data_IF_030153873869
#
_entry.id   IF_030153873869
#
_cell.length_a   1.000
_cell.length_b   1.000
_cell.length_c   1.000
_cell.angle_alpha   90.00
_cell.angle_beta   90.00
_cell.angle_gamma   90.00
#
_symmetry.space_group_name_H-M   'P 1'
#
loop_
_entity.id
_entity.type
_entity.pdbx_description
1 polymer ?
#
# COMPACT_ATOMS: atom_id res chain seq x y z
N UNK A 1 20.92 14.16 46.85
CA UNK A 1 21.09 14.40 45.55
C UNK A 1 20.07 13.73 44.94
N UNK A 2 19.32 14.33 44.51
CA UNK A 2 18.42 13.59 43.52
C UNK A 2 18.75 13.78 41.85
N UNK A 3 18.76 12.50 41.24
CA UNK A 3 19.47 12.23 40.41
C UNK A 3 18.09 12.47 38.97
N UNK A 4 18.76 13.63 38.49
CA UNK A 4 17.63 13.91 37.44
C UNK A 4 18.17 13.11 36.35
N UNK A 5 17.39 12.46 35.91
CA UNK A 5 17.76 11.55 34.61
C UNK A 5 17.30 12.32 33.69
N UNK A 6 18.35 12.78 32.66
CA UNK A 6 18.12 13.40 31.39
C UNK A 6 16.77 12.83 30.71
N UNK A 7 15.64 13.20 30.37
CA UNK A 7 14.71 12.68 29.09
C UNK A 7 14.49 11.26 28.91
N UNK A 8 14.32 10.17 29.82
CA UNK A 8 14.17 8.59 29.24
C UNK A 8 13.05 8.51 28.72
N UNK A 9 11.85 9.49 28.96
CA UNK A 9 10.84 9.13 28.10
C UNK A 9 10.75 9.19 26.74
N UNK A 10 11.45 10.59 26.51
CA UNK A 10 11.74 10.96 25.02
C UNK A 10 11.69 9.74 24.51
N UNK A 11 13.60 9.31 25.07
CA UNK A 11 14.06 7.97 24.15
C UNK A 11 13.61 6.97 24.00
N UNK A 12 12.88 6.15 25.13
CA UNK A 12 11.79 5.33 25.43
C UNK A 12 10.72 5.24 23.98
N UNK A 13 10.19 6.90 23.98
CA UNK A 13 9.16 6.80 23.09
C UNK A 13 9.55 6.64 21.85
N UNK A 14 10.87 7.23 21.32
CA UNK A 14 11.61 7.34 20.06
C UNK A 14 11.80 5.81 19.63
N UNK A 15 12.85 4.96 20.81
CA UNK A 15 12.27 3.74 20.56
C UNK A 15 11.51 2.97 20.30
N UNK A 16 10.45 2.75 21.09
CA UNK A 16 8.83 2.52 20.06
C UNK A 16 8.82 2.68 18.85
N UNK A 17 8.67 3.97 18.68
CA UNK A 17 8.04 4.44 17.40
C UNK A 17 9.18 3.81 16.05
N UNK A 18 10.77 3.59 16.62
CA UNK A 18 11.64 2.91 15.44
C UNK A 18 11.20 1.45 15.40
N UNK A 19 11.13 0.94 16.57
CA UNK A 19 10.39 -0.48 16.47
C UNK A 19 8.98 -0.80 15.74
N UNK A 20 8.48 -0.11 16.00
CA UNK A 20 6.76 -0.17 15.56
C UNK A 20 7.14 0.15 14.25
N UNK A 21 7.70 0.88 13.30
CA UNK A 21 8.10 1.55 12.32
C UNK A 21 8.62 0.20 11.27
N UNK A 22 9.99 -0.43 12.07
CA UNK A 22 10.64 -1.36 11.60
C UNK A 22 9.43 -2.67 10.85
N UNK A 23 8.49 -3.28 12.28
CA UNK A 23 7.38 -4.05 12.54
C UNK A 23 6.63 -4.12 10.98
N UNK A 24 6.06 -2.54 11.02
CA UNK A 24 5.01 -2.12 10.26
C UNK A 24 5.85 -2.62 8.88
N UNK A 25 6.84 -1.86 8.25
CA UNK A 25 7.65 -1.98 7.14
C UNK A 25 7.79 -3.38 6.86
N UNK A 26 8.04 -4.53 7.83
CA UNK A 26 8.24 -5.85 7.37
C UNK A 26 7.21 -6.14 6.87
N UNK A 27 6.26 -5.78 8.00
CA UNK A 27 4.63 -6.88 7.73
C UNK A 27 4.01 -6.28 6.37
N UNK A 28 4.56 -4.85 5.96
CA UNK A 28 3.91 -4.66 4.68
C UNK A 28 4.46 -5.25 3.55
N UNK A 29 6.13 -5.26 3.55
CA UNK A 29 7.05 -6.01 2.80
C UNK A 29 6.45 -7.54 2.56
N UNK A 30 6.03 -8.48 3.60
CA UNK A 30 5.84 -10.04 3.69
C UNK A 30 4.40 -9.93 2.76
N UNK A 31 3.36 -8.66 3.24
CA UNK A 31 1.99 -8.66 2.50
C UNK A 31 2.35 -8.78 0.72
N UNK A 32 3.03 -7.06 0.53
CA UNK A 32 3.22 -6.84 -0.58
C UNK A 32 3.81 -7.45 -1.63
N UNK A 33 4.83 -8.54 -1.43
CA UNK A 33 5.88 -9.63 -1.99
C UNK A 33 4.68 -10.62 -1.97
N UNK A 34 4.21 -10.93 -1.29
CA UNK A 34 3.18 -11.96 -1.23
C UNK A 34 1.88 -12.03 -2.09
N UNK A 35 1.32 -11.11 -2.31
CA UNK A 35 0.12 -10.06 -3.48
C UNK A 35 1.12 -10.07 -4.96
N UNK A 36 2.08 -9.46 -5.08
CA UNK A 36 3.01 -9.63 -6.33
C UNK A 36 3.21 -10.86 -6.94
N UNK A 37 3.82 -12.03 -6.08
CA UNK A 37 3.98 -13.66 -6.08
C UNK A 37 2.30 -14.39 -6.60
N UNK A 38 1.42 -14.00 -6.01
CA UNK A 38 0.19 -14.27 -6.18
C UNK A 38 -0.38 -13.83 -7.92
N UNK A 39 -0.17 -12.87 -8.11
CA UNK A 39 -0.99 -11.88 -9.23
C UNK A 39 0.01 -12.73 -10.85
N UNK A 40 1.44 -12.84 -10.33
CA UNK A 40 2.36 -13.30 -11.51
C UNK A 40 1.71 -14.59 -11.33
N UNK A 41 1.43 -15.34 -10.49
CA UNK A 41 1.43 -16.56 -10.18
C UNK A 41 0.27 -17.33 -11.59
N UNK A 42 -1.07 -16.19 -11.34
CA UNK A 42 -2.21 -16.61 -11.63
C UNK A 42 -2.11 -16.47 -13.45
N UNK A 43 -0.82 -15.11 -13.79
CA UNK A 43 -0.61 -14.81 -15.44
C UNK A 43 0.04 -15.70 -15.71
N UNK A 44 0.97 -16.80 -14.81
CA UNK A 44 1.34 -18.00 -15.55
C UNK A 44 3.20 -17.47 -15.84
N UNK A 45 3.50 -16.25 -15.04
CA UNK A 45 4.93 -15.30 -15.04
C UNK A 45 5.49 -16.44 -14.50
N UNK A 46 7.04 -16.02 -14.21
CA UNK A 46 8.01 -15.98 -13.72
C UNK A 46 7.75 -15.38 -12.07
N UNK A 47 8.52 -16.03 -10.84
CA UNK A 47 8.78 -15.45 -9.72
C UNK A 47 9.33 -13.79 -10.10
N UNK A 48 9.39 -12.95 -9.47
CA UNK A 48 9.82 -11.57 -9.25
C UNK A 48 11.35 -11.53 -8.89
N UNK A 49 12.00 -10.73 -9.83
CA UNK A 49 13.32 -10.35 -9.36
C UNK A 49 13.58 -9.18 -9.27
N UNK A 50 14.34 -9.15 -7.72
CA UNK A 50 15.38 -7.71 -7.28
C UNK A 50 15.58 -7.48 -8.57
N UNK A 51 16.48 -7.05 -9.74
CA UNK A 51 16.71 -6.69 -10.81
C UNK A 51 16.15 -6.63 -11.75
N UNK A 52 14.73 -6.95 -11.55
CA UNK A 52 14.43 -6.25 -12.66
C UNK A 52 13.35 -5.52 -12.34
N UNK A 53 13.67 -3.95 -13.29
CA UNK A 53 13.23 -2.53 -13.16
C UNK A 53 11.22 -2.70 -13.05
N UNK A 54 10.68 -3.47 -14.04
CA UNK A 54 9.41 -3.87 -13.98
C UNK A 54 8.65 -4.15 -12.61
N UNK A 55 9.53 -5.20 -11.81
CA UNK A 55 9.19 -5.90 -10.94
C UNK A 55 9.24 -4.96 -9.36
N UNK A 56 10.21 -4.15 -9.65
CA UNK A 56 10.24 -2.81 -8.70
C UNK A 56 9.50 -2.46 -8.63
N UNK A 57 9.08 -1.86 -9.67
CA UNK A 57 7.59 -0.88 -9.96
C UNK A 57 6.78 -1.78 -9.76
N UNK A 58 6.20 -2.77 -10.03
CA UNK A 58 4.88 -3.74 -9.69
C UNK A 58 4.50 -3.93 -7.90
N UNK A 59 6.34 -3.80 -7.36
CA UNK A 59 5.76 -3.81 -6.18
C UNK A 59 5.86 -2.86 -5.31
N UNK A 60 6.40 -1.53 -5.58
CA UNK A 60 6.36 -0.17 -5.23
C UNK A 60 5.03 0.75 -4.93
N UNK A 61 3.78 -0.07 -6.64
CA UNK A 61 2.63 -0.05 -6.81
C UNK A 61 1.56 -0.90 -5.85
N UNK A 62 2.30 -2.43 -5.38
CA UNK A 62 1.43 -2.66 -4.44
C UNK A 62 1.70 -2.08 -3.14
N UNK A 63 3.14 -1.81 -2.76
CA UNK A 63 3.50 -0.91 -1.32
C UNK A 63 1.87 -0.06 -1.14
N UNK A 64 2.19 1.25 -2.31
CA UNK A 64 1.43 1.87 -2.34
C UNK A 64 -0.43 1.96 -2.25
N UNK A 65 -0.52 0.93 -2.87
CA UNK A 65 -2.48 0.34 -3.04
C UNK A 65 -2.27 -0.14 -1.83
N UNK A 66 -2.07 -1.05 -0.94
CA UNK A 66 -2.00 -1.80 0.52
C UNK A 66 -2.16 -0.30 1.29
N UNK A 67 -1.13 0.54 1.53
CA UNK A 67 -1.58 1.46 2.31
C UNK A 67 -2.53 2.15 2.46
N UNK A 68 -2.85 2.39 0.98
CA UNK A 68 -3.80 3.49 0.97
C UNK A 68 -5.06 2.73 1.38
N UNK A 69 -5.43 1.28 0.81
CA UNK A 69 -6.23 0.62 1.55
C UNK A 69 -6.56 0.10 3.09
N UNK A 70 -5.17 0.27 3.32
CA UNK A 70 -5.53 0.27 4.97
C UNK A 70 -5.33 1.31 5.62
N UNK A 71 -5.22 2.32 5.06
CA UNK A 71 -5.39 3.67 6.05
C UNK A 71 -7.06 3.75 5.68
N UNK A 72 -7.39 3.61 4.61
CA UNK A 72 -9.00 4.26 4.34
C UNK A 72 -10.01 3.04 4.91
N UNK A 73 -9.35 1.73 5.72
CA UNK A 73 -10.01 0.95 6.20
C UNK A 73 -9.91 1.30 7.96
N UNK A 74 -8.79 1.95 8.47
CA UNK A 74 -8.51 1.92 9.55
C UNK A 74 -9.50 3.42 10.21
N UNK A 75 -8.97 4.46 9.73
CA UNK A 75 -9.35 5.64 9.44
C UNK A 75 -10.44 6.28 7.94
N UNK A 76 -11.21 6.20 7.57
CA UNK A 76 -12.50 6.09 6.69
C UNK A 76 -12.06 8.11 6.32
N UNK A 77 -11.76 8.44 7.56
CA UNK A 77 -12.18 9.94 7.22
C UNK A 77 -11.00 10.57 6.96
N UNK A 78 -9.30 9.85 6.90
CA UNK A 78 -8.91 10.65 5.77
C UNK A 78 -8.44 9.64 4.74
N UNK A 79 -9.30 9.55 3.83
CA UNK A 79 -9.15 8.77 2.94
C UNK A 79 -9.41 9.54 1.67
N UNK A 80 -9.76 10.84 1.96
CA UNK A 80 -10.04 11.58 1.03
C UNK A 80 -9.10 12.92 0.60
N UNK A 81 -8.26 13.54 1.71
CA UNK A 81 -7.54 14.16 1.59
C UNK A 81 -6.22 14.45 0.99
N UNK A 82 -6.02 13.33 1.14
CA UNK A 82 -4.70 12.68 0.72
C UNK A 82 -4.35 12.80 -0.89
N UNK A 83 -5.44 11.70 -1.68
CA UNK A 83 -5.16 11.94 -2.97
C UNK A 83 -5.19 13.05 -3.85
N UNK A 84 -5.87 13.90 -3.08
CA UNK A 84 -5.30 15.20 -3.75
C UNK A 84 -3.89 16.04 -3.33
N UNK A 85 -3.85 15.53 -2.66
CA UNK A 85 -2.44 16.18 -2.05
C UNK A 85 -1.14 15.14 -2.11
N UNK A 86 -1.69 13.92 -3.00
CA UNK A 86 -0.68 13.02 -3.84
C UNK A 86 -0.13 13.72 -4.68
N UNK A 87 -1.10 14.62 -5.92
CA UNK A 87 -0.96 15.11 -7.13
C UNK A 87 -0.24 16.77 -6.80
N UNK A 88 0.21 16.81 -5.77
CA UNK A 88 1.51 17.64 -5.42
C UNK A 88 2.80 17.79 -5.78
N UNK A 89 3.32 16.70 -6.45
CA UNK A 89 4.57 16.83 -6.62
C UNK A 89 5.27 16.00 -5.92
N UNK A 90 5.41 15.38 -5.03
CA UNK A 90 6.47 14.17 -4.13
C UNK A 90 6.12 12.73 -4.82
N UNK A 91 7.41 12.18 -5.49
CA UNK A 91 7.62 10.82 -5.82
C UNK A 91 7.05 10.21 -4.62
N UNK A 92 7.00 8.65 -5.56
CA UNK A 92 6.38 7.53 -4.37
C UNK A 92 7.33 7.27 -3.04
N UNK A 93 8.43 7.17 -3.54
CA UNK A 93 9.02 7.20 -1.96
C UNK A 93 8.54 8.11 -0.85
N UNK A 94 8.30 9.31 -1.01
CA UNK A 94 7.75 10.87 -0.16
C UNK A 94 6.23 10.62 -0.33
N UNK A 95 5.79 9.65 -0.71
CA UNK A 95 4.40 9.79 -0.60
C UNK A 95 4.14 8.09 0.25
N UNK A 96 4.84 6.97 0.14
CA UNK A 96 5.32 5.57 0.89
C UNK A 96 5.56 6.19 2.39
N UNK A 97 6.41 6.93 2.78
CA UNK A 97 6.85 7.43 3.51
C UNK A 97 5.98 8.34 4.86
N UNK A 98 4.90 9.53 4.06
CA UNK A 98 3.47 10.03 4.55
C UNK A 98 3.25 8.38 4.99
N UNK A 99 2.85 7.75 4.07
CA UNK A 99 1.00 6.87 4.66
C UNK A 99 2.41 6.05 5.60
N UNK A 100 3.46 5.23 5.77
CA UNK A 100 3.71 4.60 6.58
C UNK A 100 4.02 5.38 8.31
N UNK A 101 4.41 6.62 7.72
CA UNK A 101 4.23 7.45 9.26
C UNK A 101 2.53 7.58 9.99
N UNK A 102 2.12 7.88 9.41
CA UNK A 102 0.72 7.96 9.40
C UNK A 102 -0.27 6.58 10.00
N UNK A 103 0.32 5.28 9.23
CA UNK A 103 0.22 3.73 10.02
C UNK A 103 1.08 3.72 11.37
N UNK A 104 2.25 3.97 11.51
CA UNK A 104 2.66 4.48 13.15
C UNK A 104 2.20 4.74 13.95
N UNK A 105 1.61 6.00 13.29
CA UNK A 105 1.02 6.79 14.59
C UNK A 105 -0.58 6.29 14.69
N UNK A 106 -1.31 5.45 13.98
CA UNK A 106 -2.16 4.26 14.21
C UNK A 106 -1.95 3.61 15.15
N UNK A 107 -0.81 2.86 14.83
CA UNK A 107 -0.15 1.34 15.39
C UNK A 107 0.17 2.15 17.10
N UNK A 108 0.48 3.53 17.30
CA UNK A 108 1.17 3.70 18.65
C UNK A 108 -0.54 3.71 19.53
N UNK A 109 -1.43 4.36 18.53
CA UNK A 109 -2.53 4.64 19.35
C UNK A 109 -3.37 3.83 19.51
N UNK A 110 -3.73 2.96 18.54
CA UNK A 110 -5.16 1.88 18.85
C UNK A 110 -4.76 0.44 18.93
N UNK A 111 -5.10 -0.05 20.28
CA UNK A 111 -4.59 -0.95 20.73
C UNK A 111 -5.21 -2.75 19.72
N UNK A 112 -6.08 -2.46 19.04
CA UNK A 112 -6.27 -3.30 18.00
C UNK A 112 -5.96 -2.81 16.50
N UNK A 113 -4.91 -2.26 16.63
CA UNK A 113 -4.52 -1.84 15.49
C UNK A 113 -3.99 -3.44 14.00
N UNK A 114 -3.14 -4.18 15.00
CA UNK A 114 -2.64 -5.35 14.23
C UNK A 114 -3.71 -6.35 13.94
N UNK A 115 -4.51 -6.24 14.61
CA UNK A 115 -6.10 -6.71 13.99
C UNK A 115 -6.35 -6.91 13.10
N UNK A 116 -6.70 -5.28 12.75
CA UNK A 116 -7.40 -4.63 11.56
C UNK A 116 -6.04 -5.20 10.29
N UNK A 117 -4.77 -4.66 10.68
CA UNK A 117 -3.81 -5.03 9.73
C UNK A 117 -4.07 -5.85 9.24
N UNK A 118 -3.98 -7.48 9.72
CA UNK A 118 -4.34 -8.70 9.47
C UNK A 118 -5.60 -9.09 8.53
N UNK A 119 -7.02 -8.56 8.79
CA UNK A 119 -8.00 -8.67 8.39
C UNK A 119 -8.05 -7.96 7.01
N UNK A 120 -6.84 -6.47 6.85
CA UNK A 120 -7.43 -5.58 5.40
C UNK A 120 -6.15 -6.80 5.05
N UNK A 121 -5.11 -6.73 5.38
CA UNK A 121 -4.12 -7.63 4.77
C UNK A 121 -4.92 -9.30 3.92
N UNK A 122 -5.42 -9.72 5.20
CA UNK A 122 -6.13 -11.10 4.66
C UNK A 122 -7.44 -10.83 3.28
N UNK A 123 -8.00 -9.79 2.81
CA UNK A 123 -8.57 -9.51 1.77
C UNK A 123 -7.79 -8.96 0.70
N UNK A 124 -6.81 -8.42 1.22
CA UNK A 124 -6.36 -7.93 0.15
C UNK A 124 -5.23 -8.68 -0.62
N UNK A 125 -5.02 -9.87 -0.17
CA UNK A 125 -4.03 -11.43 -0.89
C UNK A 125 -5.37 -12.31 -1.62
N UNK A 126 -6.80 -12.21 -1.32
CA UNK A 126 -7.43 -12.82 -1.32
C UNK A 126 -8.33 -11.90 -2.80
N UNK A 127 -8.13 -10.74 -3.06
CA UNK A 127 -7.87 -9.71 -4.28
C UNK A 127 -6.95 -9.83 -5.24
N UNK A 128 -5.60 -10.26 -4.81
CA UNK A 128 -4.43 -10.44 -5.61
C UNK A 128 -4.72 -12.23 -6.24
N UNK A 129 -4.68 -12.69 -5.36
CA UNK A 129 -5.35 -14.58 -5.94
C UNK A 129 -6.62 -14.33 -6.81
N UNK A 130 -7.55 -13.30 -6.92
CA UNK A 130 -8.50 -13.17 -7.89
C UNK A 130 -8.24 -12.55 -9.33
N UNK A 131 -7.35 -11.82 -8.88
CA UNK A 131 -7.17 -10.80 -10.20
C UNK A 131 -7.51 -9.31 -10.25
N UNK A 132 -7.99 -9.12 -8.93
CA UNK A 132 -9.07 -7.93 -8.65
C UNK A 132 -8.26 -6.81 -7.82
N UNK A 133 -7.07 -6.85 -7.89
CA UNK A 133 -6.18 -6.42 -6.99
C UNK A 133 -6.43 -4.69 -7.22
N UNK A 134 -6.60 -3.31 -6.76
CA UNK A 134 -6.75 -2.03 -6.72
C UNK A 134 -5.51 -1.64 -7.60
N UNK A 135 -4.13 -2.22 -7.23
CA UNK A 135 -2.99 -1.93 -8.09
C UNK A 135 -3.26 -2.47 -9.80
N UNK A 136 -3.89 -3.63 -9.84
CA UNK A 136 -3.87 -3.73 -11.74
C UNK A 136 -4.83 -2.38 -11.98
N UNK A 137 -6.06 -2.11 -11.65
CA UNK A 137 -6.64 -1.29 -11.61
C UNK A 137 -5.97 0.43 -12.09
N UNK A 138 -4.84 0.52 -11.53
CA UNK A 138 -3.69 1.70 -11.47
C UNK A 138 -3.41 1.34 -13.25
N UNK A 139 -2.31 0.17 -13.06
CA UNK A 139 -1.57 -0.09 -13.88
C UNK A 139 -2.42 -0.04 -16.02
N UNK A 140 -4.04 -0.60 -15.26
CA UNK A 140 -4.61 -0.50 -16.05
C UNK A 140 -4.66 0.70 -17.20
N UNK A 141 -4.95 1.38 -16.30
CA UNK A 141 -5.33 2.99 -16.65
C UNK A 141 -4.20 3.74 -16.57
N UNK A 142 -3.07 3.30 -16.63
CA UNK A 142 -1.75 4.11 -17.48
C UNK A 142 -0.84 3.30 -18.96
N UNK A 143 -2.17 2.61 -19.28
CA UNK A 143 -1.77 1.98 -20.40
C UNK A 143 -2.83 2.55 -21.81
N UNK A 144 -2.09 4.23 -22.79
CA UNK A 144 -3.02 4.46 -23.26
C UNK A 144 -3.56 3.91 -24.56
N UNK A 145 -4.63 4.53 -24.80
CA UNK A 145 -4.99 3.75 -26.12
C UNK A 145 -6.60 3.70 -26.34
N UNK A 146 -7.23 4.46 -26.82
CA UNK A 146 -8.32 4.24 -27.54
C UNK A 146 -9.16 2.97 -28.41
N UNK A 147 -10.44 2.60 -27.77
CA UNK A 147 -10.92 1.38 -28.81
C UNK A 147 -11.95 0.59 -28.19
N UNK A 148 -13.18 1.27 -29.00
CA UNK A 148 -14.51 0.29 -28.58
C UNK A 148 -15.52 0.55 -27.38
N UNK A 149 -16.22 1.68 -27.64
CA UNK A 149 -17.39 1.22 -26.99
C UNK A 149 -18.08 2.62 -26.85
N UNK A 150 -18.72 3.25 -28.32
CA UNK A 150 -20.33 4.17 -28.13
C UNK A 150 -20.61 4.05 -29.15
N UNK A 151 -19.74 4.09 -30.42
CA UNK A 151 -20.29 3.88 -31.97
C UNK A 151 -20.95 2.76 -32.51
N UNK A 152 -20.24 1.59 -32.25
CA UNK A 152 -20.26 -0.09 -32.65
C UNK A 152 -22.01 -0.01 -32.46
N UNK A 153 -22.80 0.56 -31.59
CA UNK A 153 -24.16 0.18 -31.24
C UNK A 153 -25.31 0.80 -32.15
N UNK A 154 -24.75 1.43 -33.20
CA UNK A 154 -25.78 2.39 -34.05
C UNK A 154 -25.84 2.25 -35.90
N UNK A 155 -24.83 1.45 -36.06
CA UNK A 155 -24.69 0.84 -37.76
C UNK A 155 -24.27 -0.49 -38.04
N UNK A 156 -24.97 -1.34 -37.25
CA UNK A 156 -24.53 -2.93 -38.12
C UNK A 156 -25.74 -3.62 -37.84
N UNK A 157 -26.82 -3.67 -38.95
CA UNK A 157 -27.64 -4.27 -39.07
C UNK A 157 -28.18 -3.99 -40.30
N UNK A 158 -28.49 -4.70 -41.59
CA UNK A 158 -28.69 -4.16 -42.76
C UNK A 158 -27.70 -4.76 -44.00
#
# INVERSE_FOLDING_TARGET
MPFRHPDRSHDLSTRIEHEVRERLEEAIDYVCLDALVRSRRLRGLPPPEAGNADDRRAYTEHVLAFLDRLRGTIDPTAGGDERRRSDSGGGAEAQQARLVAGQVALARSLPDYWQRFEAVSAVYLSDAETGSSGAERRAASGSGGEGRGLLARLFGRG
#
